data_IF_729812704902
#
_entry.id   IF_729812704902
#
_cell.length_a   1.000
_cell.length_b   1.000
_cell.length_c   1.000
_cell.angle_alpha   90.00
_cell.angle_beta   90.00
_cell.angle_gamma   90.00
#
_symmetry.space_group_name_H-M   'P 1'
#
loop_
_entity.id
_entity.type
_entity.pdbx_description
1 polymer ?
#
# COMPACT_ATOMS: atom_id res chain seq x y z
N UNK A 1 -10.27 -21.74 16.68
CA UNK A 1 -10.09 -20.44 16.44
C UNK A 1 -10.65 -19.79 17.75
N UNK A 2 -9.15 -18.82 17.92
CA UNK A 2 -9.06 -17.73 18.93
C UNK A 2 -10.22 -17.03 19.63
N UNK A 3 -10.22 -16.48 20.87
CA UNK A 3 -11.28 -15.16 21.16
C UNK A 3 -11.17 -13.89 20.03
N UNK A 4 -10.20 -14.12 20.20
CA UNK A 4 -10.10 -12.23 19.44
C UNK A 4 -10.37 -12.64 17.70
N UNK A 5 -10.75 -13.78 17.14
CA UNK A 5 -11.17 -14.33 15.58
C UNK A 5 -12.53 -14.38 15.75
N UNK A 6 -12.89 -14.57 17.17
CA UNK A 6 -14.74 -14.82 16.82
C UNK A 6 -14.70 -13.29 17.76
N UNK A 7 -14.70 -12.34 17.94
CA UNK A 7 -14.75 -11.09 18.38
C UNK A 7 -14.63 -10.49 16.85
N UNK A 8 -13.46 -10.67 16.12
CA UNK A 8 -13.33 -9.76 14.83
C UNK A 8 -14.61 -9.96 14.01
N UNK A 9 -14.73 -11.50 13.94
CA UNK A 9 -16.40 -11.74 13.56
C UNK A 9 -17.41 -11.11 13.73
N UNK A 10 -17.78 -10.73 15.03
CA UNK A 10 -19.03 -10.18 15.63
C UNK A 10 -18.98 -8.56 15.03
N UNK A 11 -17.56 -7.85 14.95
CA UNK A 11 -18.01 -6.76 14.49
C UNK A 11 -17.83 -6.41 12.92
N UNK A 12 -17.50 -7.58 12.23
CA UNK A 12 -17.77 -7.84 10.85
C UNK A 12 -19.21 -8.02 10.55
N UNK A 13 -19.90 -8.94 11.47
CA UNK A 13 -21.14 -9.04 11.17
C UNK A 13 -22.50 -7.74 11.72
N UNK A 14 -21.60 -7.07 12.60
CA UNK A 14 -22.22 -5.71 12.80
C UNK A 14 -22.29 -4.84 11.69
N UNK A 15 -21.07 -4.65 11.00
CA UNK A 15 -20.77 -3.95 9.51
C UNK A 15 -21.66 -3.93 8.87
N UNK A 16 -22.00 -5.51 8.43
CA UNK A 16 -23.25 -6.23 7.30
C UNK A 16 -24.38 -5.81 7.63
N UNK A 17 -24.61 -5.47 8.71
CA UNK A 17 -26.04 -5.06 9.64
C UNK A 17 -26.08 -3.76 9.82
N UNK A 18 -24.90 -2.75 9.20
CA UNK A 18 -25.28 -1.21 9.07
C UNK A 18 -24.74 -0.84 10.68
N UNK A 19 -24.82 -1.64 11.48
CA UNK A 19 -24.53 -0.67 13.44
C UNK A 19 -23.18 -0.01 13.05
N UNK A 20 -23.68 1.39 13.44
CA UNK A 20 -22.81 2.41 13.80
C UNK A 20 -21.80 2.50 14.67
N UNK A 21 -21.79 1.30 15.43
CA UNK A 21 -21.07 1.36 16.57
C UNK A 21 -20.00 0.21 16.28
N UNK A 22 -20.15 -0.94 15.13
CA UNK A 22 -19.52 -2.01 14.64
C UNK A 22 -18.89 -1.25 13.34
N UNK A 23 -19.18 -0.41 12.80
CA UNK A 23 -18.49 0.37 11.85
C UNK A 23 -17.38 1.03 12.62
N UNK A 24 -17.94 2.08 13.59
CA UNK A 24 -16.90 2.82 14.36
C UNK A 24 -15.73 2.00 14.90
N UNK A 25 -16.17 0.77 15.35
CA UNK A 25 -14.73 -0.04 15.67
C UNK A 25 -14.12 -0.52 14.58
N UNK A 26 -14.65 -1.08 13.74
CA UNK A 26 -13.87 -1.63 12.41
C UNK A 26 -13.19 -0.47 12.05
N UNK A 27 -13.48 0.70 11.91
CA UNK A 27 -12.38 2.16 11.29
C UNK A 27 -11.30 2.22 12.31
N UNK A 28 -11.92 2.65 13.51
CA UNK A 28 -10.79 2.87 14.83
C UNK A 28 -9.44 1.53 14.30
N UNK A 29 -9.81 0.21 14.46
CA UNK A 29 -8.96 -0.88 14.43
C UNK A 29 -8.27 -0.53 13.47
N UNK A 30 -8.80 -0.44 11.84
CA UNK A 30 -8.04 -0.74 10.58
C UNK A 30 -7.45 0.62 10.13
N UNK A 31 -7.70 1.41 10.72
CA UNK A 31 -7.44 2.95 9.98
C UNK A 31 -5.97 2.99 10.38
N UNK A 32 -5.07 2.66 11.08
CA UNK A 32 -3.46 2.80 11.29
C UNK A 32 -3.02 1.95 10.55
N UNK A 33 -3.27 0.65 10.29
CA UNK A 33 -2.85 0.56 9.55
C UNK A 33 -3.01 0.26 7.59
N UNK A 34 -4.38 0.62 7.46
CA UNK A 34 -4.96 1.26 6.22
C UNK A 34 -4.11 2.62 5.63
N UNK A 35 -3.67 3.27 6.80
CA UNK A 35 -2.82 4.93 6.78
C UNK A 35 -1.63 4.43 6.02
N UNK A 36 -0.67 3.63 7.05
CA UNK A 36 0.21 2.93 6.27
C UNK A 36 0.29 2.03 4.88
N UNK A 37 -0.67 1.83 5.07
CA UNK A 37 -0.73 0.80 3.47
C UNK A 37 -0.91 2.47 2.32
N UNK A 38 -2.02 3.09 2.17
CA UNK A 38 -1.96 4.08 1.35
C UNK A 38 -0.53 5.14 1.58
N UNK A 39 0.34 5.28 2.51
CA UNK A 39 1.50 6.00 2.52
C UNK A 39 2.43 5.64 1.40
N UNK A 40 2.39 3.94 1.17
CA UNK A 40 3.57 3.54 0.51
C UNK A 40 3.07 4.54 -1.61
N UNK A 41 1.81 4.90 -1.47
CA UNK A 41 1.42 5.19 -2.92
C UNK A 41 1.01 6.74 -2.96
N UNK A 42 0.78 7.47 -2.12
CA UNK A 42 0.45 8.72 -1.57
C UNK A 42 1.27 9.05 -1.02
N UNK A 43 1.86 10.40 -1.50
CA UNK A 43 2.64 11.74 -0.62
C UNK A 43 2.25 12.42 0.22
N UNK A 44 1.41 13.36 -0.16
CA UNK A 44 -0.02 14.29 0.62
C UNK A 44 -0.25 14.04 1.35
N UNK A 45 -0.47 14.16 2.59
CA UNK A 45 -1.05 13.62 3.69
C UNK A 45 -3.00 14.26 3.67
N UNK A 46 -3.24 15.47 3.13
CA UNK A 46 -4.27 15.67 3.09
C UNK A 46 -4.78 14.87 1.81
N UNK A 47 -3.97 14.58 0.67
CA UNK A 47 -4.46 13.45 -0.29
C UNK A 47 -4.60 11.78 0.42
N UNK A 48 -4.12 11.38 1.70
CA UNK A 48 -3.85 10.12 2.18
C UNK A 48 -5.48 10.12 3.41
N UNK A 49 -5.97 11.53 3.33
CA UNK A 49 -7.34 11.25 4.49
C UNK A 49 -8.21 11.17 3.13
N UNK A 50 -8.51 11.80 2.17
CA UNK A 50 -9.86 11.50 1.07
C UNK A 50 -9.59 10.39 0.78
N UNK A 51 -8.29 9.37 0.35
CA UNK A 51 -8.34 8.31 0.07
C UNK A 51 -8.64 7.05 0.80
N UNK A 52 -8.34 7.46 2.13
CA UNK A 52 -8.68 6.80 3.32
C UNK A 52 -10.77 6.59 3.14
N UNK A 53 -10.82 7.78 3.16
CA UNK A 53 -12.37 8.47 3.77
C UNK A 53 -12.96 7.51 2.42
N UNK A 54 -12.72 7.45 0.95
CA UNK A 54 -13.07 6.77 -0.26
C UNK A 54 -12.82 4.71 0.15
N UNK A 55 -12.10 5.23 0.85
CA UNK A 55 -11.47 3.57 0.87
C UNK A 55 -12.44 2.80 1.86
N UNK A 56 -12.45 3.51 2.99
CA UNK A 56 -13.63 2.97 4.01
C UNK A 56 -15.45 3.36 3.87
N UNK A 57 -15.60 3.97 2.66
CA UNK A 57 -16.72 3.93 2.12
C UNK A 57 -16.81 2.83 1.31
N UNK A 58 -16.24 2.39 0.12
CA UNK A 58 -15.89 1.26 -0.11
C UNK A 58 -15.89 -0.25 0.85
N UNK A 59 -15.11 -0.14 1.64
CA UNK A 59 -14.87 -1.20 2.67
C UNK A 59 -16.25 -1.57 3.39
N UNK A 60 -17.31 -0.36 3.95
CA UNK A 60 -18.63 -0.90 4.12
C UNK A 60 -19.36 -1.46 3.26
N UNK A 61 -19.31 -0.57 1.90
CA UNK A 61 -20.19 -1.14 0.63
C UNK A 61 -20.21 -2.05 0.40
N UNK A 62 -18.66 -2.92 0.26
CA UNK A 62 -18.42 -4.37 -0.53
C UNK A 62 -18.16 -5.61 1.18
N UNK A 63 -18.56 -4.68 2.41
CA UNK A 63 -18.13 -5.62 3.47
C UNK A 63 -19.07 -6.76 3.21
N UNK A 64 -20.40 -7.29 2.77
CA UNK A 64 -20.98 -7.95 2.65
C UNK A 64 -20.10 -9.59 1.49
N UNK A 65 -19.11 -9.01 0.85
CA UNK A 65 -18.48 -9.70 0.10
C UNK A 65 -16.85 -10.02 0.63
N UNK A 66 -17.29 -9.77 2.13
CA UNK A 66 -15.77 -10.19 3.03
C UNK A 66 -16.03 -12.02 3.44
N UNK A 67 -15.20 -13.01 2.73
CA UNK A 67 -15.73 -14.13 3.11
C UNK A 67 -14.21 -14.95 4.67
N UNK A 68 -14.70 -15.01 5.36
CA UNK A 68 -13.61 -14.86 6.73
C UNK A 68 -12.93 -16.32 6.72
N UNK A 69 -13.62 -17.10 5.74
CA UNK A 69 -12.83 -18.83 5.22
C UNK A 69 -11.67 -18.48 3.87
N UNK A 70 -11.53 -17.49 3.45
CA UNK A 70 -10.84 -16.88 2.52
C UNK A 70 -9.58 -15.99 2.58
N UNK A 71 -9.62 -15.69 3.69
CA UNK A 71 -8.60 -14.60 4.73
C UNK A 71 -9.21 -13.92 5.73
N UNK A 72 -8.07 -12.62 6.45
CA UNK A 72 -8.27 -11.69 7.47
C UNK A 72 -8.97 -10.49 6.62
N UNK A 73 -9.68 -9.89 7.69
CA UNK A 73 -10.56 -8.71 7.47
C UNK A 73 -8.78 -7.42 7.19
N UNK A 74 -8.30 -7.30 7.93
CA UNK A 74 -7.07 -6.45 7.27
C UNK A 74 -6.62 -6.84 6.05
N UNK A 75 -5.92 -7.92 5.36
CA UNK A 75 -5.30 -8.02 4.33
C UNK A 75 -6.46 -7.72 2.91
N UNK A 76 -7.98 -7.94 3.30
CA UNK A 76 -8.99 -7.94 2.56
C UNK A 76 -9.23 -6.18 2.30
N UNK A 77 -9.55 -5.60 3.43
CA UNK A 77 -9.50 -4.15 3.79
C UNK A 77 -8.15 -2.84 2.83
N UNK A 78 -7.02 -3.54 3.27
CA UNK A 78 -5.98 -3.30 2.73
C UNK A 78 -5.95 -3.53 1.27
N UNK A 79 -6.55 -4.22 0.23
CA UNK A 79 -6.68 -4.62 -1.26
C UNK A 79 -7.42 -3.26 -1.67
N UNK A 80 -8.76 -2.98 -1.07
CA UNK A 80 -9.52 -1.73 -1.49
C UNK A 80 -8.89 -0.43 -0.80
N UNK A 81 -8.23 -0.71 0.18
CA UNK A 81 -7.34 0.94 0.47
C UNK A 81 -6.44 0.99 -1.08
N UNK A 82 -5.60 -0.06 -1.48
CA UNK A 82 -4.20 0.16 -2.07
C UNK A 82 -5.25 0.47 -3.87
N UNK A 83 -6.19 -0.68 -4.28
CA UNK A 83 -6.58 -0.03 -5.27
C UNK A 83 -7.14 1.63 -5.55
N UNK A 84 -7.71 2.22 -4.09
CA UNK A 84 -8.32 3.56 -4.50
C UNK A 84 -7.02 4.54 -4.54
N UNK A 85 -6.30 4.21 -3.60
CA UNK A 85 -4.84 4.86 -3.70
C UNK A 85 -4.02 5.09 -5.25
N UNK A 86 -3.85 3.76 -5.70
CA UNK A 86 -3.58 3.63 -7.10
C UNK A 86 -4.46 4.71 -8.33
N UNK A 87 -5.65 4.29 -8.11
CA UNK A 87 -6.80 4.50 -9.07
C UNK A 87 -7.02 6.35 -9.04
N UNK A 88 -6.85 6.96 -7.57
CA UNK A 88 -6.49 8.53 -7.65
C UNK A 88 -5.40 9.10 -7.57
N UNK A 89 -3.93 8.51 -7.40
CA UNK A 89 -2.67 9.08 -7.95
C UNK A 89 -2.49 8.86 -9.36
N UNK A 90 -2.96 8.37 -9.99
CA UNK A 90 -3.08 8.13 -11.68
C UNK A 90 -4.21 9.09 -11.89
N UNK A 91 -5.43 9.22 -11.68
CA UNK A 91 -6.03 10.15 -12.04
C UNK A 91 -5.63 11.97 -12.03
N UNK A 92 -4.77 11.47 -10.63
CA UNK A 92 -4.28 13.10 -10.28
C UNK A 92 -2.98 13.32 -11.48
N UNK A 93 -2.08 12.35 -11.58
CA UNK A 93 -0.90 13.04 -12.35
C UNK A 93 -1.20 13.12 -13.38
N UNK A 94 -2.37 12.30 -14.09
CA UNK A 94 -3.28 12.82 -15.43
C UNK A 94 -3.31 14.61 -15.43
N UNK A 95 -4.17 14.99 -14.14
CA UNK A 95 -4.56 16.16 -14.10
C UNK A 95 -3.46 17.27 -14.14
N UNK A 96 -2.36 17.07 -13.64
CA UNK A 96 -1.00 17.58 -13.20
C UNK A 96 0.19 17.39 -14.70
N UNK A 97 -0.30 17.20 -16.02
CA UNK A 97 0.38 17.10 -16.74
C UNK A 97 0.13 18.22 -17.28
N UNK A 98 -0.50 19.54 -16.97
CA UNK A 98 0.09 20.60 -17.28
C UNK A 98 1.17 21.45 -16.89
N UNK A 99 2.03 22.02 -17.57
CA UNK A 99 3.63 22.17 -17.33
C UNK A 99 3.48 23.01 -16.24
N UNK A 100 4.61 22.15 -15.35
CA UNK A 100 5.14 23.00 -14.27
C UNK A 100 5.59 21.97 -13.33
N UNK A 101 6.44 22.07 -12.93
CA UNK A 101 7.44 20.69 -12.25
C UNK A 101 7.31 21.12 -10.87
N UNK A 102 6.80 20.10 -9.90
CA UNK A 102 7.69 20.65 -8.60
C UNK A 102 7.62 18.38 -8.18
N UNK A 103 9.19 18.41 -7.88
CA UNK A 103 9.41 17.41 -6.89
C UNK A 103 9.48 17.87 -5.67
N UNK A 104 8.29 17.62 -4.96
CA UNK A 104 8.24 18.02 -3.30
C UNK A 104 8.97 17.41 -2.38
N UNK A 105 9.69 18.25 -1.91
CA UNK A 105 10.50 17.02 -0.55
C UNK A 105 9.54 16.80 0.92
N UNK A 106 9.65 15.91 1.66
CA UNK A 106 8.74 15.38 2.62
C UNK A 106 9.49 15.64 4.01
N UNK A 107 9.45 15.94 4.66
CA UNK A 107 9.39 16.51 6.20
C UNK A 107 9.12 14.84 6.93
N UNK A 108 9.77 14.36 8.02
CA UNK A 108 9.14 13.02 8.70
C UNK A 108 8.75 13.60 9.97
N UNK A 109 7.64 12.71 10.02
CA UNK A 109 6.91 12.65 11.56
C UNK A 109 7.03 11.57 12.58
N UNK A 110 8.00 11.08 13.23
CA UNK A 110 7.91 10.82 14.45
C UNK A 110 6.51 9.60 14.90
N UNK A 111 7.01 8.56 14.75
CA UNK A 111 7.53 7.40 15.77
C UNK A 111 7.60 6.50 15.90
N UNK A 112 8.64 5.38 16.33
CA UNK A 112 9.22 3.98 16.37
C UNK A 112 9.32 3.38 14.56
N UNK A 113 9.95 3.74 13.83
CA UNK A 113 10.15 3.11 12.62
C UNK A 113 11.79 3.30 11.64
N UNK A 114 12.57 3.98 12.40
CA UNK A 114 13.86 4.48 11.75
C UNK A 114 14.42 3.75 10.45
N UNK A 115 14.59 1.72 10.85
CA UNK A 115 14.59 1.44 9.86
C UNK A 115 13.64 1.77 8.38
N UNK A 116 12.22 1.20 8.66
CA UNK A 116 11.69 1.51 7.81
C UNK A 116 11.56 2.16 6.99
N UNK A 117 12.13 3.53 7.41
CA UNK A 117 11.43 5.48 6.72
C UNK A 117 12.96 5.07 5.86
N UNK A 118 14.05 4.91 6.16
CA UNK A 118 15.19 4.66 5.57
C UNK A 118 15.03 3.75 4.39
N UNK A 119 14.61 2.83 4.74
CA UNK A 119 13.96 2.01 3.53
C UNK A 119 13.22 2.29 2.75
N UNK A 120 12.13 2.99 2.75
CA UNK A 120 11.47 3.92 2.00
C UNK A 120 12.11 4.93 1.69
N UNK A 121 12.95 5.79 1.97
CA UNK A 121 13.39 6.37 1.02
C UNK A 121 14.97 5.72 0.33
N UNK A 122 15.03 5.16 0.62
CA UNK A 122 15.81 3.66 -0.22
C UNK A 122 15.59 3.61 -1.56
N UNK A 123 14.04 3.34 -0.98
CA UNK A 123 13.62 2.69 -2.46
C UNK A 123 12.70 3.94 -3.19
N UNK A 124 12.38 5.34 -3.06
CA UNK A 124 12.26 6.02 -3.49
C UNK A 124 12.80 6.38 -4.64
N UNK A 125 14.41 5.99 -4.29
CA UNK A 125 15.08 6.17 -5.68
C UNK A 125 14.75 5.54 -7.50
N UNK A 126 14.01 4.73 -6.49
CA UNK A 126 13.66 3.60 -7.96
C UNK A 126 12.40 4.13 -8.33
N UNK A 127 12.37 3.89 -10.03
CA UNK A 127 11.44 4.26 -11.25
C UNK A 127 9.96 3.69 -10.88
N UNK A 128 9.02 4.71 -10.81
CA UNK A 128 7.81 4.76 -10.16
C UNK A 128 6.86 3.30 -10.37
N UNK A 129 6.95 2.94 -11.25
CA UNK A 129 6.87 1.88 -11.89
C UNK A 129 7.29 0.37 -11.58
N UNK A 130 8.23 0.01 -11.44
CA UNK A 130 9.17 -0.94 -10.66
C UNK A 130 8.46 -1.31 -9.09
N UNK A 131 8.91 0.56 -8.27
CA UNK A 131 8.49 0.52 -7.24
C UNK A 131 6.93 0.21 -6.70
N UNK A 132 6.09 0.42 -7.57
CA UNK A 132 4.44 -0.21 -7.80
C UNK A 132 4.26 -1.47 -7.43
N UNK A 133 5.01 -2.38 -8.97
CA UNK A 133 4.97 -3.85 -8.87
C UNK A 133 5.63 -4.33 -7.43
N UNK A 134 6.77 -4.10 -7.05
CA UNK A 134 7.90 -4.19 -5.93
C UNK A 134 6.72 -4.41 -4.97
N UNK A 135 6.17 -3.42 -4.64
CA UNK A 135 4.95 -3.06 -3.56
C UNK A 135 4.26 -3.97 -3.13
N UNK A 136 3.55 -3.60 -4.68
CA UNK A 136 2.01 -4.97 -4.78
C UNK A 136 2.62 -6.35 -4.76
N UNK A 137 3.47 -6.74 -4.74
CA UNK A 137 3.83 -7.99 -5.18
C UNK A 137 4.90 -9.00 -3.90
N UNK A 138 5.57 -7.89 -3.19
CA UNK A 138 6.19 -8.38 -2.41
C UNK A 138 5.65 -7.95 -0.49
N UNK A 139 5.24 -6.75 -0.57
CA UNK A 139 4.73 -6.12 0.30
C UNK A 139 3.82 -6.59 0.78
N UNK A 140 2.64 -6.03 -0.37
CA UNK A 140 1.25 -6.53 0.31
C UNK A 140 0.65 -7.53 -0.48
N UNK A 141 1.15 -8.71 -0.94
CA UNK A 141 1.48 -9.87 -1.21
C UNK A 141 0.21 -10.39 -2.30
N UNK A 142 0.05 -9.49 -3.76
CA UNK A 142 -0.84 -9.44 -4.93
C UNK A 142 0.10 -10.57 -5.61
N UNK A 143 -0.85 -11.06 -6.19
CA UNK A 143 -0.18 -11.98 -7.29
C UNK A 143 0.14 -11.13 -8.58
N UNK A 144 0.79 -11.52 -9.54
CA UNK A 144 1.32 -10.84 -11.25
C UNK A 144 -0.21 -10.29 -11.63
N UNK A 145 -1.48 -11.23 -11.75
CA UNK A 145 -2.73 -11.48 -11.94
C UNK A 145 -3.13 -9.93 -11.74
N UNK A 146 -3.19 -9.72 -10.21
CA UNK A 146 -4.14 -8.79 -9.54
C UNK A 146 -3.29 -7.17 -9.63
N UNK A 147 -1.99 -7.51 -9.77
CA UNK A 147 -1.01 -6.58 -9.77
C UNK A 147 -1.36 -5.74 -11.12
N UNK A 148 -1.84 -6.78 -12.23
CA UNK A 148 -1.67 -6.30 -13.28
C UNK A 148 -2.83 -5.79 -14.01
N UNK A 149 -4.01 -6.11 -12.93
CA UNK A 149 -5.85 -5.30 -13.46
C UNK A 149 -5.79 -3.89 -12.62
N UNK A 150 -4.89 -3.69 -11.67
CA UNK A 150 -4.61 -2.93 -10.53
C UNK A 150 -3.76 -1.78 -11.80
N UNK A 151 -2.69 -2.26 -12.09
CA UNK A 151 -1.83 -1.26 -12.88
C UNK A 151 -2.56 -0.78 -14.58
N UNK A 152 -3.47 -1.29 -14.61
CA UNK A 152 -3.75 -1.67 -16.22
C UNK A 152 -2.49 -1.92 -17.00
N UNK A 153 -1.40 -3.07 -16.82
CA UNK A 153 -0.72 -3.77 -16.97
C UNK A 153 -1.11 -5.05 -17.52
N UNK A 154 -0.01 -5.86 -18.70
CA UNK A 154 -0.26 -7.21 -18.72
C UNK A 154 0.75 -7.59 -17.37
N UNK A 155 0.37 -9.31 -17.25
CA UNK A 155 0.93 -9.93 -16.21
C UNK A 155 2.34 -10.21 -16.05
N UNK A 156 2.44 -10.37 -17.42
CA UNK A 156 4.09 -10.61 -18.15
C UNK A 156 4.83 -9.19 -17.95
N UNK A 157 4.51 -8.22 -17.78
CA UNK A 157 4.87 -6.44 -17.47
C UNK A 157 4.99 -6.63 -16.48
N UNK A 158 4.46 -7.26 -15.66
CA UNK A 158 4.17 -7.17 -13.97
C UNK A 158 5.68 -7.87 -13.71
N UNK A 159 5.67 -9.06 -13.92
CA UNK A 159 6.70 -9.92 -13.55
C UNK A 159 8.14 -9.41 -13.67
N UNK A 160 8.30 -9.00 -15.55
CA UNK A 160 9.38 -8.46 -15.83
C UNK A 160 9.79 -6.76 -15.15
N UNK A 161 9.06 -6.15 -14.80
CA UNK A 161 9.45 -4.95 -13.83
C UNK A 161 9.36 -5.65 -12.35
N UNK A 162 9.13 -6.54 -11.39
CA UNK A 162 9.37 -7.10 -10.69
C UNK A 162 10.96 -7.60 -10.57
N UNK A 163 11.68 -8.46 -11.70
CA UNK A 163 13.01 -8.69 -11.84
C UNK A 163 13.34 -7.29 -11.74
N UNK A 164 13.68 -6.34 -12.64
CA UNK A 164 14.22 -5.32 -12.93
C UNK A 164 14.25 -4.36 -11.47
N UNK A 165 13.05 -4.58 -11.02
CA UNK A 165 12.98 -3.77 -9.31
C UNK A 165 14.05 -4.69 -8.72
N UNK A 166 14.04 -5.77 -8.24
CA UNK A 166 15.01 -6.62 -7.34
C UNK A 166 16.16 -6.56 -8.13
N UNK A 167 16.62 -6.78 -9.71
CA UNK A 167 17.93 -6.13 -9.65
C UNK A 167 18.66 -4.95 -8.96
N UNK A 168 17.47 -3.63 -9.89
CA UNK A 168 17.91 -2.22 -9.63
C UNK A 168 18.15 -2.14 -7.88
N UNK A 169 17.50 -3.18 -6.84
CA UNK A 169 18.11 -3.02 -5.44
C UNK A 169 19.31 -3.47 -5.07
N UNK A 170 19.36 -4.68 -5.61
CA UNK A 170 20.70 -5.70 -5.68
C UNK A 170 21.87 -4.84 -6.23
N UNK A 171 21.81 -4.12 -7.70
CA UNK A 171 22.97 -3.09 -7.68
C UNK A 171 23.27 -1.67 -6.72
N UNK A 172 21.77 -1.49 -5.71
CA UNK A 172 22.49 -0.35 -4.89
C UNK A 172 22.81 -0.81 -4.10
N UNK A 173 22.11 -1.86 -3.50
CA UNK A 173 21.78 -2.40 -2.10
C UNK A 173 22.57 -3.82 -1.75
N UNK A 174 23.50 -3.74 -0.35
CA UNK A 174 23.60 -5.16 -0.21
C UNK A 174 23.34 -5.48 0.97
N UNK A 175 23.02 -6.73 1.28
CA UNK A 175 22.74 -7.50 3.01
C UNK A 175 23.37 -7.38 3.33
N UNK A 176 23.58 -6.66 4.69
CA UNK A 176 24.95 -6.90 5.72
C UNK A 176 24.43 -6.86 7.07
N UNK A 177 24.73 -7.66 7.66
CA UNK A 177 23.60 -8.12 8.88
C UNK A 177 22.28 -8.06 9.12
N UNK A 178 21.81 -7.76 8.19
CA UNK A 178 20.17 -7.98 7.84
C UNK A 178 19.80 -6.50 7.65
N UNK A 179 20.38 -5.33 7.47
CA UNK A 179 20.19 -4.33 7.20
C UNK A 179 20.58 -3.99 5.69
N UNK A 180 19.82 -2.95 4.62
CA UNK A 180 20.11 -2.97 3.58
C UNK A 180 21.00 -1.83 3.57
N UNK A 181 22.14 -1.54 3.11
CA UNK A 181 23.16 -0.77 3.05
C UNK A 181 23.21 -0.75 1.56
N UNK A 182 24.01 0.70 1.05
CA UNK A 182 24.13 1.09 0.12
C UNK A 182 25.67 0.44 -0.26
N UNK A 183 25.37 -0.40 -1.34
CA UNK A 183 26.56 -0.60 -2.36
C UNK A 183 27.77 0.03 -2.17
N UNK A 184 28.78 -0.04 -1.56
CA UNK A 184 30.17 0.62 -1.63
C UNK A 184 31.17 0.34 -3.31
N UNK A 185 30.64 1.32 -4.24
CA UNK A 185 30.87 0.92 -5.40
C UNK A 185 31.27 2.36 -5.76
N UNK A 186 32.21 3.15 -6.10
CA UNK A 186 32.38 4.52 -6.73
C UNK A 186 32.17 4.21 -8.65
N UNK A 187 30.95 5.29 -8.40
CA UNK A 187 30.71 5.73 -10.02
C UNK A 187 31.75 6.35 -10.77
N UNK A 188 32.73 5.30 -11.30
CA UNK A 188 33.72 5.74 -11.95
C UNK A 188 33.17 6.45 -13.64
#
# INVERSE_FOLDING_TARGET
MGESEREELQWIEGCKRGDAAAQRHVFGTLLPYLKGAVRRYIYDEDEIQDVLQEAFIRIFKYIDQFDPNRGRMRPWAAKIAINVAITEGKRRQRIQELPGQTALTVYPSALETMALEDLIALLKGMPSELYEVLNLVLVDGFSHKETASMLSISAELSRQRLTRARKWVTERFELSGGELTPVKTPLS
#
